data_IF_899885783269
#
_entry.id   IF_899885783269
#
_cell.length_a   1.000
_cell.length_b   1.000
_cell.length_c   1.000
_cell.angle_alpha   90.00
_cell.angle_beta   90.00
_cell.angle_gamma   90.00
#
_symmetry.space_group_name_H-M   'P 1'
#
loop_
_entity.id
_entity.type
_entity.pdbx_description
1 polymer ?
#
# COMPACT_ATOMS: atom_id res chain seq x y z
N UNK A 1 -39.01 1.29 5.59
CA UNK A 1 -38.23 2.15 4.75
C UNK A 1 -37.19 3.25 5.13
N UNK A 2 -36.31 2.86 6.08
CA UNK A 2 -35.36 3.88 6.47
C UNK A 2 -34.69 5.23 5.81
N UNK A 3 -35.31 5.82 6.02
CA UNK A 3 -34.48 7.72 5.17
C UNK A 3 -33.55 7.48 6.01
N UNK A 4 -32.29 7.60 5.36
CA UNK A 4 -30.55 7.84 5.00
C UNK A 4 -30.62 9.34 5.20
N UNK A 5 -30.57 9.93 6.45
CA UNK A 5 -30.17 11.00 6.89
C UNK A 5 -28.90 11.79 6.02
N UNK A 6 -29.04 12.41 4.58
CA UNK A 6 -27.87 13.00 4.12
C UNK A 6 -27.21 14.03 5.22
N UNK A 7 -26.02 13.44 5.74
CA UNK A 7 -25.04 14.52 6.61
C UNK A 7 -24.95 15.74 6.08
N UNK A 8 -25.03 17.01 6.32
CA UNK A 8 -24.54 18.13 5.45
C UNK A 8 -22.89 17.82 5.35
N UNK A 9 -21.72 18.14 3.71
CA UNK A 9 -20.76 17.85 3.90
C UNK A 9 -20.21 19.51 3.70
N UNK A 10 -19.75 19.69 4.69
CA UNK A 10 -18.76 20.42 4.92
C UNK A 10 -17.83 20.73 3.37
N UNK A 11 -17.76 21.88 2.70
CA UNK A 11 -16.66 22.09 1.57
C UNK A 11 -15.53 22.38 2.13
N UNK A 12 -14.48 21.01 2.42
CA UNK A 12 -13.32 22.36 2.45
C UNK A 12 -12.02 21.06 2.82
N UNK A 13 -11.49 21.14 1.62
CA UNK A 13 -9.67 20.54 1.90
C UNK A 13 -10.26 18.92 1.28
N UNK A 14 -9.17 18.59 0.46
CA UNK A 14 -8.76 16.76 -0.34
C UNK A 14 -10.17 15.96 0.32
N UNK A 15 -10.30 15.33 -0.61
CA UNK A 15 -11.83 14.29 -1.03
C UNK A 15 -11.38 12.75 -0.23
N UNK A 16 -12.10 12.97 1.17
CA UNK A 16 -11.91 12.28 2.22
C UNK A 16 -12.71 10.98 1.44
N UNK A 17 -11.61 9.54 1.90
CA UNK A 17 -12.27 8.52 1.35
C UNK A 17 -13.75 8.12 1.82
N UNK A 18 -14.78 8.15 0.78
CA UNK A 18 -15.70 7.95 0.82
C UNK A 18 -16.28 6.59 2.19
N UNK A 19 -15.39 5.64 2.77
CA UNK A 19 -15.27 5.01 3.20
C UNK A 19 -15.40 5.41 4.88
N UNK A 20 -15.64 6.70 5.29
CA UNK A 20 -15.64 7.21 6.45
C UNK A 20 -16.91 7.92 6.64
N UNK A 21 -18.28 7.76 5.38
CA UNK A 21 -19.33 8.29 5.81
C UNK A 21 -20.65 7.10 6.31
N UNK A 22 -19.62 5.97 6.72
CA UNK A 22 -19.89 4.75 7.23
C UNK A 22 -19.64 4.85 8.56
N UNK A 23 -18.80 5.41 9.15
CA UNK A 23 -18.10 5.36 10.14
C UNK A 23 -18.28 6.81 11.38
N UNK A 24 -18.23 6.77 12.75
CA UNK A 24 -18.68 7.97 13.44
C UNK A 24 -17.06 7.78 14.51
N UNK A 25 -16.40 8.98 14.52
CA UNK A 25 -14.85 9.11 14.85
C UNK A 25 -15.02 9.13 16.55
N UNK A 26 -14.42 8.57 17.18
CA UNK A 26 -14.87 8.30 18.33
C UNK A 26 -13.03 8.66 18.96
N UNK A 27 -13.06 10.42 19.65
CA UNK A 27 -11.92 10.80 19.78
C UNK A 27 -11.81 9.97 22.02
N UNK A 28 -10.28 9.75 21.71
CA UNK A 28 -9.99 8.78 23.25
C UNK A 28 -8.36 9.27 23.15
N UNK A 29 -7.96 9.47 24.66
CA UNK A 29 -6.89 9.82 24.98
C UNK A 29 -5.70 8.71 24.71
N UNK A 30 -5.92 8.28 23.64
CA UNK A 30 -4.29 7.31 23.24
C UNK A 30 -4.73 6.48 21.86
N UNK A 31 -5.79 6.22 21.46
CA UNK A 31 -5.89 5.79 19.92
C UNK A 31 -7.54 6.37 18.83
N UNK A 32 -7.19 6.91 17.99
CA UNK A 32 -8.21 6.69 17.07
C UNK A 32 -9.32 6.02 16.88
N UNK A 33 -10.70 5.84 18.06
CA UNK A 33 -11.71 4.40 17.55
C UNK A 33 -13.08 5.02 16.37
N UNK A 34 -13.11 4.25 16.15
CA UNK A 34 -14.52 4.74 15.29
C UNK A 34 -15.30 3.66 15.54
N UNK A 35 -16.56 4.28 15.05
CA UNK A 35 -17.97 3.72 15.35
C UNK A 35 -18.78 2.83 14.41
N UNK A 36 -19.41 2.14 13.92
CA UNK A 36 -19.63 1.53 12.39
C UNK A 36 -21.55 2.16 12.89
N UNK A 37 -22.01 2.50 12.01
CA UNK A 37 -22.98 3.36 11.79
C UNK A 37 -24.01 2.49 11.03
N UNK A 38 -23.72 1.34 9.81
CA UNK A 38 -24.65 0.54 9.51
C UNK A 38 -25.43 -0.28 10.75
N UNK A 39 -26.73 -0.16 9.90
CA UNK A 39 -27.96 -1.07 10.88
C UNK A 39 -27.33 -2.13 11.58
N UNK A 40 -27.38 -2.65 12.64
CA UNK A 40 -27.60 -3.82 13.13
C UNK A 40 -25.63 -3.97 13.95
N UNK A 41 -24.67 -3.10 13.26
CA UNK A 41 -23.54 -3.26 13.65
C UNK A 41 -23.02 -2.84 15.07
N UNK A 42 -23.26 -1.78 15.38
CA UNK A 42 -22.53 -0.88 16.34
C UNK A 42 -20.89 -1.08 16.57
N UNK A 43 -20.32 -1.39 16.15
CA UNK A 43 -19.23 -2.36 16.30
C UNK A 43 -18.01 -1.56 16.55
N UNK A 44 -17.31 -0.93 17.67
CA UNK A 44 -16.41 -0.34 17.84
C UNK A 44 -14.72 -0.55 16.56
N UNK A 45 -14.10 0.03 16.16
CA UNK A 45 -13.14 -0.80 15.72
C UNK A 45 -11.78 0.39 15.99
N UNK A 46 -10.78 0.00 16.30
CA UNK A 46 -9.04 1.21 16.52
C UNK A 46 -8.71 0.97 14.90
N UNK A 47 -8.08 1.98 14.56
CA UNK A 47 -7.61 2.58 13.28
C UNK A 47 -6.34 3.02 13.85
N UNK A 48 -5.02 2.70 14.31
CA UNK A 48 -3.98 3.37 13.80
C UNK A 48 -3.79 4.35 12.57
N UNK A 49 -3.65 5.47 13.00
CA UNK A 49 -2.48 6.43 12.35
C UNK A 49 -3.82 6.68 11.12
N UNK A 50 -5.13 6.79 11.38
CA UNK A 50 -6.38 7.17 10.19
C UNK A 50 -6.26 6.03 8.90
N UNK A 51 -5.84 4.19 9.65
CA UNK A 51 -5.76 3.45 8.14
C UNK A 51 -7.18 3.03 7.87
N UNK A 52 -7.34 3.01 6.53
CA UNK A 52 -9.00 2.73 6.50
C UNK A 52 -9.19 1.85 5.66
N UNK A 53 -8.09 0.62 5.65
CA UNK A 53 -8.19 -0.44 5.83
C UNK A 53 -9.05 -1.54 6.52
N UNK A 54 -8.62 -1.47 7.62
CA UNK A 54 -9.62 -2.20 8.68
C UNK A 54 -10.93 -1.67 8.70
N UNK A 55 -11.40 -0.89 8.39
CA UNK A 55 -12.76 -0.04 7.88
C UNK A 55 -13.70 -0.61 6.90
N UNK A 56 -12.44 -0.80 5.72
CA UNK A 56 -12.89 -1.60 4.69
C UNK A 56 -13.25 -2.71 4.69
N UNK A 57 -12.04 -3.53 5.43
CA UNK A 57 -12.36 -4.92 5.61
C UNK A 57 -13.43 -5.48 6.39
N UNK A 58 -14.31 -4.37 7.31
CA UNK A 58 -15.50 -4.66 8.11
C UNK A 58 -16.77 -4.32 7.09
N UNK A 59 -16.50 -3.52 6.31
CA UNK A 59 -17.48 -3.16 5.09
C UNK A 59 -17.91 -4.27 4.63
N UNK A 60 -16.68 -4.97 3.95
CA UNK A 60 -16.42 -5.90 3.40
C UNK A 60 -17.17 -7.53 3.51
N UNK A 61 -16.67 -7.37 5.13
CA UNK A 61 -16.90 -8.72 5.75
C UNK A 61 -18.16 -8.82 6.34
N UNK A 62 -18.54 -7.94 7.29
CA UNK A 62 -19.79 -7.95 8.37
C UNK A 62 -20.63 -7.29 7.11
N UNK A 63 -20.97 -6.32 6.39
CA UNK A 63 -21.83 -5.47 5.62
C UNK A 63 -22.19 -6.12 4.10
N UNK A 64 -21.27 -6.91 3.34
CA UNK A 64 -20.95 -7.58 2.41
C UNK A 64 -21.47 -6.15 1.36
N UNK A 65 -20.45 -4.94 1.54
CA UNK A 65 -20.77 -4.00 0.80
C UNK A 65 -19.28 -3.89 -0.21
N UNK A 66 -19.71 -4.77 -1.26
CA UNK A 66 -19.01 -4.53 -2.58
C UNK A 66 -18.34 -3.44 -3.55
N UNK A 67 -19.13 -1.93 -2.77
CA UNK A 67 -18.34 -1.10 -3.21
C UNK A 67 -16.99 -0.86 -3.16
N UNK A 68 -16.49 -1.62 -1.88
CA UNK A 68 -15.22 -1.07 -1.66
C UNK A 68 -14.35 -2.33 -1.89
N UNK A 69 -14.83 -3.33 -2.69
CA UNK A 69 -13.65 -4.03 -3.67
C UNK A 69 -12.55 -3.64 -3.72
N UNK A 70 -11.48 -3.59 -3.36
CA UNK A 70 -9.96 -3.04 -4.12
C UNK A 70 -10.42 -2.88 -5.23
N UNK A 71 -10.46 -2.16 -6.02
CA UNK A 71 -10.45 -2.16 -7.51
C UNK A 71 -9.12 -2.97 -7.92
N UNK A 72 -9.54 -3.97 -8.93
CA UNK A 72 -8.51 -4.51 -8.77
C UNK A 72 -7.58 -4.39 -9.75
N UNK A 73 -6.35 -4.47 -9.33
CA UNK A 73 -5.15 -3.75 -9.65
C UNK A 73 -4.77 -5.26 -10.18
N UNK A 74 -5.07 -6.03 -10.63
CA UNK A 74 -5.33 -6.95 -11.34
C UNK A 74 -4.76 -6.79 -12.49
N UNK A 75 -4.55 -5.72 -13.41
CA UNK A 75 -4.30 -5.59 -14.43
C UNK A 75 -2.62 -5.12 -14.78
N UNK A 76 -2.79 -4.08 -13.83
CA UNK A 76 -1.25 -3.17 -13.68
C UNK A 76 -0.46 -4.17 -12.94
N UNK A 77 -0.31 -4.59 -12.10
CA UNK A 77 0.09 -5.53 -11.74
C UNK A 77 1.11 -6.75 -12.22
N UNK A 78 0.32 -7.25 -13.12
CA UNK A 78 0.19 -8.82 -13.69
C UNK A 78 1.26 -8.25 -15.02
N UNK A 79 0.99 -7.18 -15.97
CA UNK A 79 2.49 -6.84 -16.60
C UNK A 79 3.93 -6.27 -16.45
N UNK A 80 4.03 -6.64 -15.20
CA UNK A 80 5.25 -6.12 -15.15
C UNK A 80 6.03 -7.81 -15.46
N UNK A 81 6.92 -7.53 -16.52
CA UNK A 81 7.34 -8.29 -16.99
C UNK A 81 8.41 -9.49 -16.11
N UNK A 82 8.08 -10.28 -15.49
CA UNK A 82 9.11 -10.98 -15.06
C UNK A 82 10.39 -11.41 -14.95
N UNK A 83 11.33 -10.81 -14.41
CA UNK A 83 12.79 -10.85 -14.93
C UNK A 83 13.17 -12.72 -14.70
N UNK A 84 13.84 -13.64 -15.68
CA UNK A 84 13.61 -14.97 -15.58
C UNK A 84 14.98 -15.13 -14.21
N UNK A 85 14.91 -16.02 -13.38
CA UNK A 85 15.24 -16.09 -11.72
C UNK A 85 17.04 -16.06 -12.18
N UNK A 86 17.60 -16.73 -13.07
CA UNK A 86 18.94 -16.62 -13.45
C UNK A 86 19.14 -15.24 -14.27
N UNK A 87 18.84 -14.63 -14.84
CA UNK A 87 19.27 -13.40 -14.95
C UNK A 87 18.96 -12.28 -14.12
N UNK A 88 18.07 -12.65 -13.52
CA UNK A 88 18.11 -11.86 -11.92
C UNK A 88 19.35 -12.09 -11.18
N UNK A 89 19.79 -13.36 -10.88
CA UNK A 89 21.08 -13.78 -10.08
C UNK A 89 22.34 -12.98 -10.97
N UNK A 90 22.08 -13.23 -11.88
CA UNK A 90 23.51 -12.86 -12.76
C UNK A 90 23.48 -11.28 -12.79
N UNK A 91 22.40 -10.39 -12.73
CA UNK A 91 22.18 -9.28 -12.05
C UNK A 91 22.54 -8.58 -10.98
N UNK A 92 22.12 -9.26 -9.85
CA UNK A 92 22.47 -9.26 -8.55
C UNK A 92 24.14 -9.45 -8.42
N UNK A 93 24.93 -10.30 -9.02
CA UNK A 93 25.94 -10.81 -8.69
C UNK A 93 26.92 -9.44 -9.11
N UNK A 94 26.44 -9.25 -10.64
CA UNK A 94 27.21 -7.54 -11.37
C UNK A 94 27.25 -6.58 -10.26
N UNK A 95 25.94 -6.61 -9.88
CA UNK A 95 25.74 -4.92 -9.18
C UNK A 95 26.56 -5.66 -7.71
N UNK A 96 26.57 -6.41 -7.17
CA UNK A 96 27.49 -6.80 -5.48
C UNK A 96 29.06 -6.51 -5.83
N UNK A 97 29.47 -7.06 -7.34
CA UNK A 97 30.82 -7.04 -8.07
C UNK A 97 31.47 -5.58 -8.50
N UNK A 98 29.94 -4.50 -8.74
CA UNK A 98 30.60 -3.41 -8.70
C UNK A 98 30.73 -2.82 -7.82
N UNK A 99 30.52 -2.83 -6.38
CA UNK A 99 29.75 -2.70 -5.32
C UNK A 99 31.28 -2.52 -4.52
N UNK A 100 31.80 -3.60 -4.86
CA UNK A 100 33.12 -4.58 -3.83
C UNK A 100 34.12 -3.80 -4.73
N UNK A 101 34.33 -4.04 -6.00
CA UNK A 101 35.62 -3.25 -7.16
C UNK A 101 35.93 -2.17 -7.08
N UNK A 102 34.74 -1.44 -7.56
CA UNK A 102 35.10 0.04 -7.25
C UNK A 102 34.28 0.78 -5.95
N UNK A 103 34.29 0.54 -4.80
CA UNK A 103 33.90 0.86 -3.96
C UNK A 103 32.54 1.50 -3.90
N UNK A 104 31.52 1.46 -4.62
CA UNK A 104 30.21 1.88 -4.76
C UNK A 104 29.38 1.43 -3.66
N UNK A 105 28.99 2.38 -2.79
CA UNK A 105 27.87 1.77 -1.68
C UNK A 105 26.58 1.57 -2.65
N UNK A 106 25.87 0.69 -1.69
CA UNK A 106 24.55 -0.05 -1.69
C UNK A 106 23.76 1.19 -2.44
N UNK A 107 23.85 2.19 -1.26
CA UNK A 107 22.60 3.46 -2.03
C UNK A 107 23.03 4.20 -3.20
N UNK A 108 23.71 4.17 -3.81
CA UNK A 108 23.79 4.90 -5.41
C UNK A 108 23.29 3.53 -5.68
N UNK A 109 22.47 2.41 -5.88
CA UNK A 109 21.56 2.00 -6.54
C UNK A 109 20.17 1.92 -6.37
N UNK A 110 19.77 3.03 -5.00
CA UNK A 110 18.78 3.66 -4.72
C UNK A 110 18.50 4.58 -5.41
N UNK A 111 19.31 5.35 -5.61
CA UNK A 111 19.20 6.59 -6.39
C UNK A 111 18.41 6.69 -7.48
N UNK A 112 17.55 7.40 -7.65
CA UNK A 112 16.23 7.96 -8.64
C UNK A 112 16.58 7.73 -10.20
N UNK A 113 17.37 8.59 -10.48
CA UNK A 113 18.62 8.61 -12.05
C UNK A 113 18.81 6.98 -12.41
N UNK A 114 19.30 6.82 -11.31
CA UNK A 114 19.93 4.95 -12.11
C UNK A 114 19.33 3.82 -11.05
N UNK A 115 18.13 4.29 -10.53
CA UNK A 115 16.63 3.42 -10.96
C UNK A 115 16.45 3.59 -12.04
N UNK A 116 16.33 4.66 -12.28
CA UNK A 116 15.54 5.10 -14.04
C UNK A 116 16.22 4.13 -14.68
N UNK A 117 16.93 4.42 -15.00
CA UNK A 117 18.13 3.98 -16.02
C UNK A 117 17.99 1.85 -15.58
N UNK A 118 17.85 2.01 -14.34
CA UNK A 118 17.93 0.37 -14.57
C UNK A 118 16.43 -0.27 -15.06
N UNK A 119 15.14 0.46 -14.74
CA UNK A 119 14.24 0.18 -15.09
C UNK A 119 14.05 0.38 -16.80
N UNK A 120 14.67 0.92 -17.41
CA UNK A 120 14.17 1.28 -18.53
C UNK A 120 15.22 -0.32 -19.36
N UNK A 121 16.46 -0.78 -18.83
CA UNK A 121 17.30 -1.31 -19.16
C UNK A 121 16.44 -3.10 -18.80
N UNK A 122 15.96 -3.14 -17.77
CA UNK A 122 15.39 -4.67 -17.30
C UNK A 122 14.43 -3.96 -16.42
N UNK A 123 13.08 -4.15 -16.86
CA UNK A 123 12.23 -3.36 -16.41
C UNK A 123 11.50 -4.42 -15.67
N UNK A 124 11.35 -4.48 -14.04
CA UNK A 124 10.91 -4.95 -13.11
C UNK A 124 12.06 -5.19 -12.04
N UNK A 125 13.01 -5.05 -12.67
CA UNK A 125 14.27 -5.41 -11.75
C UNK A 125 14.35 -4.53 -10.46
N UNK A 126 14.50 -5.07 -9.27
CA UNK A 126 14.78 -3.98 -8.36
C UNK A 126 16.55 -4.82 -7.66
N UNK A 127 17.17 -3.81 -7.22
CA UNK A 127 18.65 -4.24 -7.17
C UNK A 127 18.79 -4.67 -5.53
N UNK A 128 19.32 -5.77 -5.55
CA UNK A 128 19.38 -6.50 -3.72
C UNK A 128 19.57 -5.25 -2.47
N UNK A 129 19.03 -5.28 -1.65
CA UNK A 129 18.94 -4.49 -0.59
C UNK A 129 20.43 -5.12 0.27
N UNK A 130 21.56 -4.49 1.14
CA UNK A 130 22.55 -4.76 1.75
C UNK A 130 21.97 -5.88 2.76
N UNK A 131 20.74 -6.28 3.44
CA UNK A 131 20.41 -7.24 4.39
C UNK A 131 19.85 -8.53 3.27
N UNK A 132 20.15 -8.71 1.94
CA UNK A 132 19.24 -9.13 1.17
C UNK A 132 20.60 -10.36 0.76
N UNK A 133 21.88 -10.05 1.00
CA UNK A 133 22.94 -10.42 0.88
C UNK A 133 23.56 -11.51 2.13
N UNK A 134 23.70 -12.39 1.79
CA UNK A 134 24.15 -13.70 2.77
C UNK A 134 25.23 -14.31 2.04
N UNK A 135 26.54 -14.16 3.20
CA UNK A 135 27.82 -14.15 2.85
C UNK A 135 27.32 -15.72 2.98
N UNK A 136 27.12 -17.06 1.65
CA UNK A 136 27.86 -18.22 2.20
C UNK A 136 29.27 -18.55 1.85
#
# INVERSE_FOLDING_TARGET
>A
MTQMNQSTLTLGSAEQSRVWGYFERIYGDRSLQVKCLVDDCAKVLSTPLHSTSTLIRHLRVIHELDEFKPKENLAHRSKQKRIPVKLKKKLDRTVVRAIIEHGRSFGNFSKSGLQQFIQLAFPGYKPPHRNSISTQ
#
